data_IF_601915498182
#
_entry.id   IF_601915498182
#
_cell.length_a   1.000
_cell.length_b   1.000
_cell.length_c   1.000
_cell.angle_alpha   90.00
_cell.angle_beta   90.00
_cell.angle_gamma   90.00
#
_symmetry.space_group_name_H-M   'P 1'
#
loop_
_entity.id
_entity.type
_entity.pdbx_description
1 polymer ?
#
# COMPACT_ATOMS: atom_id res chain seq x y z
N UNK A 1 -58.89 -44.33 -20.65
CA UNK A 1 -57.59 -45.05 -20.22
C UNK A 1 -56.21 -44.74 -19.84
N UNK A 2 -55.97 -43.53 -20.89
CA UNK A 2 -54.78 -42.42 -20.70
C UNK A 2 -54.64 -41.83 -18.63
N UNK A 3 -55.38 -41.85 -18.50
CA UNK A 3 -55.49 -40.67 -17.03
C UNK A 3 -55.81 -41.70 -15.68
N UNK A 4 -56.17 -42.59 -16.08
CA UNK A 4 -56.53 -43.79 -15.13
C UNK A 4 -55.10 -44.37 -14.71
N UNK A 5 -54.12 -44.75 -15.20
CA UNK A 5 -52.66 -44.94 -15.25
C UNK A 5 -52.23 -44.03 -13.90
N UNK A 6 -51.98 -42.81 -14.54
CA UNK A 6 -51.56 -41.55 -14.28
C UNK A 6 -52.20 -41.01 -12.70
N UNK A 7 -53.78 -41.31 -12.12
CA UNK A 7 -53.97 -40.80 -10.97
C UNK A 7 -53.82 -42.40 -10.23
N UNK A 8 -53.27 -43.85 -10.60
CA UNK A 8 -52.80 -44.88 -9.56
C UNK A 8 -51.13 -44.24 -9.19
N UNK A 9 -50.76 -43.85 -10.36
CA UNK A 9 -49.24 -43.43 -10.48
C UNK A 9 -48.66 -42.80 -9.30
N UNK A 10 -49.60 -41.75 -9.21
CA UNK A 10 -49.63 -40.34 -8.06
C UNK A 10 -50.55 -41.03 -6.63
N UNK A 11 -51.16 -42.05 -6.80
CA UNK A 11 -51.58 -42.09 -5.72
C UNK A 11 -50.48 -43.50 -4.87
N UNK A 12 -49.90 -44.27 -5.64
CA UNK A 12 -48.76 -45.09 -5.01
C UNK A 12 -47.18 -44.55 -4.70
N UNK A 13 -47.21 -43.21 -5.46
CA UNK A 13 -45.67 -42.43 -5.42
C UNK A 13 -45.62 -41.63 -4.20
N UNK A 14 -46.55 -41.18 -2.94
CA UNK A 14 -46.77 -40.50 -1.50
C UNK A 14 -45.68 -41.32 -0.99
N UNK A 15 -45.19 -42.06 -0.56
CA UNK A 15 -44.27 -42.02 0.22
C UNK A 15 -42.39 -42.17 0.19
N UNK A 16 -42.37 -40.92 0.45
CA UNK A 16 -40.84 -40.61 0.98
C UNK A 16 -41.39 -38.98 1.20
N UNK A 17 -41.58 -38.85 2.50
CA UNK A 17 -40.93 -37.69 3.28
C UNK A 17 -42.83 -36.73 4.00
N UNK A 18 -43.52 -37.85 4.49
CA UNK A 18 -43.97 -37.14 5.86
C UNK A 18 -43.44 -36.46 6.81
N UNK A 19 -43.08 -35.23 6.77
CA UNK A 19 -42.23 -34.76 7.44
C UNK A 19 -43.42 -33.43 7.96
N UNK A 20 -44.41 -33.65 7.36
CA UNK A 20 -45.07 -31.67 7.57
C UNK A 20 -46.26 -32.53 8.85
N UNK A 21 -46.63 -33.39 9.25
CA UNK A 21 -46.69 -33.87 10.86
C UNK A 21 -46.06 -34.40 11.80
N UNK A 22 -44.91 -33.72 11.63
CA UNK A 22 -43.67 -33.96 13.21
C UNK A 22 -43.48 -32.55 13.79
N UNK A 23 -43.94 -33.09 15.30
CA UNK A 23 -44.09 -31.99 16.34
C UNK A 23 -43.36 -31.14 16.15
N UNK A 24 -43.48 -29.77 15.81
CA UNK A 24 -42.77 -28.15 15.96
C UNK A 24 -41.52 -28.13 17.40
N UNK A 25 -42.62 -28.75 18.44
CA UNK A 25 -42.63 -28.26 19.90
C UNK A 25 -41.60 -28.92 20.57
N UNK A 26 -41.31 -30.25 20.34
CA UNK A 26 -40.32 -30.79 21.10
C UNK A 26 -39.12 -30.27 21.25
N UNK A 27 -38.98 -29.91 22.34
CA UNK A 27 -37.42 -29.13 22.53
C UNK A 27 -36.67 -30.07 22.49
N UNK A 28 -35.90 -29.79 21.20
CA UNK A 28 -34.80 -30.61 20.93
C UNK A 28 -33.53 -29.88 22.04
N UNK A 29 -33.54 -30.62 23.14
CA UNK A 29 -32.72 -30.48 24.20
C UNK A 29 -31.25 -30.80 23.22
N UNK A 30 -30.49 -29.69 22.90
CA UNK A 30 -28.96 -30.32 22.41
C UNK A 30 -28.58 -30.95 23.08
N UNK A 31 -27.86 -32.11 23.16
CA UNK A 31 -26.76 -32.96 23.84
C UNK A 31 -25.80 -31.63 24.57
N UNK A 32 -25.03 -31.73 25.72
CA UNK A 32 -24.06 -30.10 25.77
C UNK A 32 -23.30 -31.00 24.86
N UNK A 33 -22.17 -30.06 24.62
CA UNK A 33 -21.23 -30.18 23.83
C UNK A 33 -19.78 -30.94 24.87
N UNK A 34 -19.69 -31.90 24.67
CA UNK A 34 -18.64 -32.64 25.39
C UNK A 34 -17.47 -32.02 25.67
N UNK A 35 -16.97 -31.81 27.13
CA UNK A 35 -15.72 -30.57 26.72
C UNK A 35 -15.17 -31.14 26.21
N UNK A 36 -14.11 -30.38 25.58
CA UNK A 36 -12.67 -31.08 24.66
C UNK A 36 -11.61 -30.88 25.78
N UNK A 37 -11.05 -32.24 26.07
CA UNK A 37 -10.34 -32.71 26.73
C UNK A 37 -8.88 -31.42 26.68
N UNK A 38 -8.52 -30.75 27.60
CA UNK A 38 -8.00 -29.58 27.47
C UNK A 38 -6.47 -30.75 27.26
N UNK A 39 -5.61 -30.62 26.16
CA UNK A 39 -4.16 -31.47 26.02
C UNK A 39 -3.01 -30.80 26.50
N UNK A 40 -2.26 -30.99 27.44
CA UNK A 40 -1.28 -30.27 27.59
C UNK A 40 -0.11 -30.59 27.70
N UNK A 41 -0.07 -31.44 25.94
CA UNK A 41 0.75 -31.80 25.43
C UNK A 41 2.10 -31.11 25.31
N UNK A 42 1.89 -29.61 24.71
CA UNK A 42 2.54 -28.87 24.14
C UNK A 42 3.80 -28.46 26.06
N UNK A 43 3.45 -28.59 26.98
CA UNK A 43 4.43 -28.35 28.05
C UNK A 43 5.03 -29.74 28.61
N UNK A 44 4.65 -31.04 27.98
CA UNK A 44 5.93 -31.99 27.82
C UNK A 44 6.80 -32.41 26.96
N UNK A 45 7.17 -30.65 25.84
CA UNK A 45 7.64 -31.38 24.87
C UNK A 45 9.05 -29.98 25.48
N UNK A 46 10.28 -30.51 25.46
CA UNK A 46 11.78 -29.41 26.13
C UNK A 46 11.75 -28.27 25.32
N UNK A 47 11.48 -27.15 26.20
CA UNK A 47 11.94 -25.71 24.75
C UNK A 47 12.92 -25.78 24.15
N UNK A 48 13.40 -25.64 22.75
CA UNK A 48 14.66 -25.58 22.05
C UNK A 48 14.87 -24.53 22.40
N UNK A 49 16.51 -24.64 22.80
CA UNK A 49 17.34 -24.07 23.41
C UNK A 49 17.53 -23.20 22.12
N UNK A 50 17.04 -21.68 21.52
CA UNK A 50 17.97 -21.39 20.32
C UNK A 50 18.99 -20.53 20.93
N UNK A 51 20.08 -20.82 20.61
CA UNK A 51 21.75 -20.37 20.42
C UNK A 51 21.03 -18.93 19.85
N UNK A 52 21.50 -17.47 21.08
CA UNK A 52 21.24 -16.07 20.72
C UNK A 52 22.70 -15.86 19.19
N UNK A 53 22.67 -16.09 18.01
CA UNK A 53 23.90 -15.74 17.42
C UNK A 53 23.69 -14.12 16.94
N UNK A 54 24.73 -13.30 17.76
CA UNK A 54 24.56 -12.25 17.41
C UNK A 54 25.37 -11.85 16.39
N UNK A 55 24.05 -11.16 15.29
CA UNK A 55 24.30 -11.06 13.80
C UNK A 55 25.36 -9.65 13.91
N UNK A 56 26.07 -9.61 13.33
CA UNK A 56 26.85 -8.09 13.01
C UNK A 56 25.80 -7.08 12.07
N UNK A 57 25.63 -6.05 12.50
CA UNK A 57 24.94 -5.12 11.13
C UNK A 57 26.07 -4.93 10.27
N UNK A 58 25.72 -5.26 9.08
CA UNK A 58 26.55 -4.85 8.16
C UNK A 58 26.12 -3.74 7.36
N UNK A 59 27.11 -2.80 7.38
CA UNK A 59 26.71 -1.63 6.61
C UNK A 59 27.19 -1.47 5.07
N UNK A 60 26.01 -0.80 3.86
CA UNK A 60 26.23 -0.68 2.82
C UNK A 60 27.12 0.53 2.50
N UNK A 61 28.10 0.50 1.86
CA UNK A 61 28.80 1.68 1.22
C UNK A 61 27.71 2.62 0.58
N UNK A 62 27.19 3.55 0.40
CA UNK A 62 26.52 4.40 -0.23
C UNK A 62 27.22 5.58 -0.96
N UNK A 63 28.27 4.52 -1.91
CA UNK A 63 29.26 4.97 -2.91
C UNK A 63 27.76 5.36 -4.27
N UNK A 64 28.70 6.72 -5.09
CA UNK A 64 27.71 7.05 -6.13
C UNK A 64 27.24 5.94 -7.01
N UNK A 65 28.29 4.77 -7.32
CA UNK A 65 27.96 3.66 -7.97
C UNK A 65 26.64 2.75 -7.49
N UNK A 66 27.23 2.54 -6.55
CA UNK A 66 26.06 1.58 -5.28
C UNK A 66 24.35 2.05 -5.87
N UNK A 67 24.74 3.61 -5.29
CA UNK A 67 23.25 4.47 -5.22
C UNK A 67 22.98 4.15 -6.86
N UNK A 68 23.52 4.30 -7.71
CA UNK A 68 23.17 4.15 -9.10
C UNK A 68 22.46 2.79 -9.45
N UNK A 69 23.27 1.56 -8.83
CA UNK A 69 22.50 0.13 -9.61
C UNK A 69 21.90 -0.14 -8.40
N UNK A 70 21.72 0.49 -7.35
CA UNK A 70 20.20 0.52 -6.38
C UNK A 70 19.13 1.34 -7.17
N UNK A 71 19.36 2.40 -7.67
CA UNK A 71 18.39 3.36 -8.42
C UNK A 71 17.82 2.00 -9.68
N UNK A 72 18.84 2.05 -10.38
CA UNK A 72 18.56 1.03 -11.43
C UNK A 72 17.93 -0.33 -11.21
N UNK A 73 17.96 -0.75 -10.14
CA UNK A 73 17.22 -2.28 -9.72
C UNK A 73 15.76 -1.99 -9.13
N UNK A 74 15.64 -0.90 -8.68
CA UNK A 74 14.23 -0.39 -7.94
C UNK A 74 13.91 0.16 -9.82
N UNK A 75 13.93 1.14 -10.40
CA UNK A 75 13.60 0.81 -11.55
C UNK A 75 13.18 -0.30 -12.62
N UNK A 76 13.89 -1.03 -12.82
CA UNK A 76 13.57 -1.99 -13.62
C UNK A 76 12.70 -3.12 -12.96
N UNK A 77 12.47 -3.42 -11.53
CA UNK A 77 11.15 -4.02 -10.36
C UNK A 77 9.98 -2.85 -10.84
N UNK A 78 9.91 -1.30 -10.84
CA UNK A 78 8.51 -0.58 -11.06
C UNK A 78 8.17 -1.28 -12.55
N UNK A 79 8.85 -0.90 -13.28
CA UNK A 79 8.59 -1.85 -15.34
C UNK A 79 8.13 -2.77 -15.01
N UNK A 80 8.77 -4.01 -14.50
CA UNK A 80 8.21 -5.23 -14.36
C UNK A 80 6.71 -5.46 -13.62
N UNK A 81 6.92 -4.50 -12.65
CA UNK A 81 5.63 -4.70 -11.86
C UNK A 81 4.38 -3.91 -13.01
N UNK A 82 4.87 -2.92 -13.70
CA UNK A 82 3.84 -1.90 -14.37
C UNK A 82 3.73 -2.74 -15.74
N UNK A 83 4.84 -3.88 -16.61
CA UNK A 83 4.10 -4.18 -18.10
C UNK A 83 3.49 -5.41 -17.21
N UNK A 84 3.17 -5.90 -15.81
CA UNK A 84 2.69 -7.17 -15.68
C UNK A 84 1.54 -6.80 -15.05
N UNK A 85 0.83 -5.41 -14.55
CA UNK A 85 -0.14 -5.32 -14.32
C UNK A 85 -0.27 -5.10 -12.47
N UNK A 86 1.09 -5.23 -12.27
CA UNK A 86 1.14 -5.23 -10.70
C UNK A 86 1.28 -3.79 -9.88
N UNK A 87 -0.20 -3.41 -9.97
CA UNK A 87 -0.05 -1.96 -9.86
C UNK A 87 0.39 -1.55 -8.39
N UNK A 88 -0.71 -2.55 -7.46
CA UNK A 88 -0.05 -1.83 -5.81
C UNK A 88 1.62 -2.03 -5.63
N UNK A 89 1.85 -3.32 -6.28
CA UNK A 89 3.75 -3.31 -5.45
C UNK A 89 4.23 -2.07 -6.45
N UNK A 90 4.08 -2.12 -8.02
CA UNK A 90 4.73 -0.73 -8.87
C UNK A 90 4.75 0.74 -7.82
N UNK A 91 2.47 1.12 -7.11
CA UNK A 91 3.21 2.03 -6.53
C UNK A 91 4.20 2.62 -5.81
N UNK A 92 4.33 1.16 -4.89
CA UNK A 92 5.53 1.60 -3.88
C UNK A 92 6.68 1.75 -4.46
N UNK A 93 6.99 1.14 -5.43
CA UNK A 93 8.16 1.15 -5.96
C UNK A 93 8.32 2.52 -6.73
N UNK A 94 7.36 3.44 -6.85
CA UNK A 94 7.94 4.58 -7.43
C UNK A 94 7.95 5.36 -6.37
N UNK A 95 7.10 5.01 -5.28
CA UNK A 95 7.27 5.82 -3.77
C UNK A 95 9.02 5.89 -3.58
N UNK A 96 9.25 4.33 -3.41
CA UNK A 96 10.38 4.50 -3.30
C UNK A 96 11.69 5.16 -3.94
N UNK A 97 11.60 5.01 -5.24
CA UNK A 97 12.04 5.98 -6.41
C UNK A 97 12.50 7.43 -5.93
N UNK A 98 11.19 7.98 -5.49
CA UNK A 98 10.82 9.22 -4.88
C UNK A 98 11.69 9.18 -3.76
N UNK A 99 11.73 8.96 -2.63
CA UNK A 99 12.33 8.84 -1.41
C UNK A 99 13.84 8.80 -1.71
N UNK A 100 14.50 8.13 -2.96
CA UNK A 100 15.96 8.04 -3.03
C UNK A 100 16.24 9.50 -3.76
N UNK A 101 15.65 9.91 -4.31
CA UNK A 101 15.36 11.11 -5.53
C UNK A 101 15.57 12.10 -4.42
N UNK A 102 14.62 12.47 -3.06
CA UNK A 102 14.69 13.04 -2.15
C UNK A 102 15.71 13.49 -1.38
N UNK A 103 16.66 12.27 -0.92
CA UNK A 103 17.61 12.04 -0.43
C UNK A 103 19.00 12.50 -1.12
N UNK A 104 18.75 12.70 -2.71
CA UNK A 104 19.83 12.87 -3.33
C UNK A 104 19.85 14.39 -4.20
N UNK A 105 18.52 15.22 -3.15
CA UNK A 105 18.04 16.77 -3.77
C UNK A 105 17.61 16.91 -5.00
N UNK A 106 17.22 15.84 -5.84
CA UNK A 106 16.85 15.27 -6.93
C UNK A 106 15.51 15.79 -7.33
N UNK A 107 14.68 16.66 -6.51
CA UNK A 107 13.60 17.23 -6.85
C UNK A 107 12.53 17.02 -7.42
N UNK A 108 12.41 17.45 -8.80
CA UNK A 108 12.32 17.26 -10.02
C UNK A 108 11.68 15.96 -10.16
N UNK A 109 12.79 15.11 -10.27
CA UNK A 109 12.48 12.87 -10.40
C UNK A 109 11.47 12.71 -9.06
N UNK A 110 12.09 13.22 -8.15
CA UNK A 110 11.30 12.74 -7.17
C UNK A 110 9.46 13.10 -7.00
N UNK A 111 9.28 14.58 -7.83
CA UNK A 111 8.17 14.97 -7.90
C UNK A 111 7.24 13.99 -8.71
N UNK A 112 8.03 14.06 -9.71
CA UNK A 112 7.31 12.77 -11.60
C UNK A 112 7.13 11.60 -10.64
N UNK A 113 7.82 11.04 -9.69
CA UNK A 113 7.56 9.53 -8.78
C UNK A 113 6.37 9.55 -8.09
N UNK A 114 6.35 10.56 -7.43
CA UNK A 114 5.12 11.11 -6.63
C UNK A 114 4.18 11.09 -6.47
N UNK A 115 3.77 11.46 -8.49
CA UNK A 115 2.48 11.89 -8.90
C UNK A 115 2.32 10.66 -9.36
N UNK A 116 2.75 9.50 -10.23
CA UNK A 116 2.50 8.60 -10.59
C UNK A 116 2.30 7.30 -9.29
N UNK A 117 3.04 7.27 -8.61
CA UNK A 117 2.50 6.85 -7.48
C UNK A 117 1.13 7.03 -6.63
N UNK A 118 0.60 8.21 -6.52
CA UNK A 118 -0.59 8.81 -6.20
C UNK A 118 -1.77 8.58 -7.16
N UNK A 119 -1.52 8.72 -8.31
CA UNK A 119 -2.26 8.03 -9.39
C UNK A 119 -2.78 6.51 -9.22
N UNK A 120 -1.50 5.35 -9.08
CA UNK A 120 -1.77 4.09 -9.03
C UNK A 120 -2.49 3.79 -7.84
N UNK A 121 -2.22 4.35 -7.11
CA UNK A 121 -2.33 4.27 -5.27
C UNK A 121 -4.09 4.48 -5.30
N UNK A 122 -4.27 5.77 -5.71
CA UNK A 122 -6.06 6.07 -5.47
C UNK A 122 -6.40 4.88 -6.91
N UNK A 123 -6.00 4.40 -8.04
CA UNK A 123 -6.81 3.49 -8.84
C UNK A 123 -6.74 2.43 -7.97
N UNK A 124 -6.22 1.90 -7.06
CA UNK A 124 -5.64 0.58 -6.10
C UNK A 124 -6.76 0.99 -5.32
N UNK A 125 -7.05 1.88 -4.62
CA UNK A 125 -7.58 2.61 -3.24
C UNK A 125 -6.97 2.34 -1.96
N UNK A 126 -5.36 2.57 -1.96
CA UNK A 126 -4.45 1.92 -1.45
C UNK A 126 -4.55 3.85 -0.62
N UNK A 127 -5.50 4.16 0.21
CA UNK A 127 -5.67 5.73 0.56
C UNK A 127 -4.54 5.85 1.72
N UNK A 128 -4.29 4.74 1.89
CA UNK A 128 -3.04 5.05 3.31
C UNK A 128 -1.56 5.54 2.60
N UNK A 129 -1.64 5.08 1.60
CA UNK A 129 -0.25 4.97 0.93
C UNK A 129 -0.52 6.32 -0.29
N UNK A 130 -1.41 6.45 -0.70
CA UNK A 130 -1.82 7.93 -1.14
C UNK A 130 -1.92 9.60 -0.16
N UNK A 131 -1.91 9.12 1.28
CA UNK A 131 -1.76 9.95 1.94
C UNK A 131 -0.15 10.26 1.63
N UNK A 132 0.76 8.82 2.34
CA UNK A 132 2.02 9.08 2.52
C UNK A 132 2.52 9.68 1.21
N UNK A 133 2.34 9.59 0.20
CA UNK A 133 2.90 9.72 -1.26
C UNK A 133 2.36 11.28 -1.02
N UNK A 134 1.55 12.47 -0.78
CA UNK A 134 0.80 13.27 -0.43
C UNK A 134 2.12 14.23 0.50
N UNK A 135 1.93 13.67 1.23
CA UNK A 135 2.85 14.40 2.74
C UNK A 135 4.63 14.37 1.90
N UNK A 136 5.16 13.28 1.57
CA UNK A 136 6.34 13.44 0.47
C UNK A 136 6.26 14.82 -0.51
N UNK A 137 5.46 14.53 -1.27
CA UNK A 137 4.84 15.68 -2.72
C UNK A 137 4.68 16.86 -1.75
N UNK A 138 4.17 17.04 -0.43
CA UNK A 138 4.35 18.47 -0.17
C UNK A 138 5.51 18.60 0.35
N UNK A 139 6.35 18.16 1.17
CA UNK A 139 7.62 18.39 1.32
C UNK A 139 8.56 18.82 -0.22
N UNK A 140 8.43 17.94 -0.83
CA UNK A 140 9.05 18.00 -2.40
C UNK A 140 8.61 19.66 -2.95
N UNK A 141 7.39 20.03 -2.87
CA UNK A 141 6.56 21.29 -3.49
C UNK A 141 7.53 22.44 -2.09
N UNK A 142 7.28 22.40 -0.99
CA UNK A 142 8.00 23.16 -0.49
C UNK A 142 9.50 23.38 -0.33
N UNK A 143 10.13 22.65 -0.67
CA UNK A 143 11.68 22.49 -1.09
C UNK A 143 11.99 23.32 -2.19
N UNK A 144 11.20 23.01 -3.05
CA UNK A 144 11.04 23.95 -4.44
C UNK A 144 10.48 25.23 -3.92
N UNK A 145 10.28 25.88 -3.22
CA UNK A 145 9.55 26.66 -2.78
C UNK A 145 7.64 27.17 -3.21
N UNK A 146 7.27 26.05 -3.58
CA UNK A 146 5.93 25.85 -3.88
C UNK A 146 5.03 26.10 -2.59
N UNK A 147 5.29 26.88 -1.54
CA UNK A 147 3.95 26.47 -0.48
C UNK A 147 2.52 26.34 -0.69
N UNK A 148 2.22 27.44 -2.10
CA UNK A 148 1.28 27.36 -2.05
C UNK A 148 0.22 25.84 -2.83
N UNK A 149 1.28 24.99 -3.05
CA UNK A 149 0.54 23.55 -3.85
C UNK A 149 1.21 22.93 -2.57
N UNK A 150 1.88 22.92 -1.95
CA UNK A 150 2.30 21.60 -0.39
C UNK A 150 0.97 21.91 0.09
N UNK A 151 0.21 22.78 0.61
CA UNK A 151 -0.58 22.90 1.62
C UNK A 151 -1.60 22.84 0.77
N UNK A 152 -1.99 22.83 -0.82
CA UNK A 152 -3.48 22.16 -0.72
C UNK A 152 -3.23 20.52 -1.43
N UNK A 153 -1.63 20.20 -1.41
CA UNK A 153 -1.77 18.63 -1.23
C UNK A 153 -1.92 17.99 0.44
N UNK A 154 -0.98 19.05 1.45
CA UNK A 154 -1.68 18.75 2.47
C UNK A 154 -3.26 18.70 3.30
N UNK A 155 -3.94 19.58 2.69
CA UNK A 155 -5.52 19.67 2.69
C UNK A 155 -6.32 18.74 2.05
N UNK A 156 -5.94 17.53 0.98
CA UNK A 156 -6.35 16.94 0.39
C UNK A 156 -6.04 15.46 0.96
N UNK A 157 -4.80 15.40 1.91
CA UNK A 157 -4.34 14.27 2.23
C UNK A 157 -4.96 14.28 3.45
N UNK A 158 -5.53 15.62 4.41
CA UNK A 158 -6.59 15.76 5.80
C UNK A 158 -7.60 15.45 5.10
N UNK A 159 -8.40 15.82 4.10
CA UNK A 159 -9.94 15.45 3.68
C UNK A 159 -9.54 13.72 3.48
N UNK A 160 -8.42 13.15 2.74
CA UNK A 160 -8.75 11.90 2.63
C UNK A 160 -8.64 11.15 3.85
N UNK A 161 -7.53 11.54 4.92
CA UNK A 161 -7.89 10.83 6.15
C UNK A 161 -9.11 11.00 7.10
N UNK A 162 -9.69 11.70 6.95
CA UNK A 162 -11.32 12.28 7.66
C UNK A 162 -12.37 11.18 6.93
N UNK A 163 -11.99 11.29 5.80
CA UNK A 163 -12.90 10.79 5.00
C UNK A 163 -12.99 8.90 5.45
N UNK A 164 -11.85 8.44 5.19
CA UNK A 164 -11.37 7.17 6.04
C UNK A 164 -11.62 6.50 7.11
N UNK A 165 -11.55 7.33 8.17
CA UNK A 165 -11.32 7.49 9.53
C UNK A 165 -10.16 7.30 10.43
N UNK A 166 -8.93 7.43 9.22
CA UNK A 166 -7.59 7.14 9.53
C UNK A 166 -7.16 8.32 10.81
N UNK A 167 -7.21 8.07 11.64
CA UNK A 167 -7.08 9.26 12.69
C UNK A 167 -5.58 8.92 12.91
N UNK A 168 -4.71 8.08 12.71
CA UNK A 168 -3.14 8.04 13.32
C UNK A 168 -2.42 9.07 11.82
N UNK A 169 -3.08 8.78 10.76
CA UNK A 169 -2.40 9.50 9.75
C UNK A 169 -3.69 10.82 9.69
N UNK A 170 -4.33 11.14 9.88
CA UNK A 170 -4.78 12.97 9.95
C UNK A 170 -3.82 13.49 11.42
N UNK A 171 -3.11 12.52 12.34
CA UNK A 171 -2.28 13.25 12.71
C UNK A 171 -0.93 13.62 12.52
N UNK A 172 -0.52 12.70 11.58
CA UNK A 172 0.64 13.16 10.86
C UNK A 172 0.40 13.53 9.95
N UNK A 173 -0.43 14.19 9.01
CA UNK A 173 -0.82 15.72 8.50
C UNK A 173 -1.05 16.60 8.83
N UNK A 174 -1.25 16.54 10.41
CA UNK A 174 -1.44 18.12 11.22
C UNK A 174 -0.20 18.47 11.27
N UNK A 175 0.52 16.93 12.64
CA UNK A 175 2.11 17.38 12.38
C UNK A 175 2.98 18.11 11.54
N UNK A 176 2.55 17.54 10.38
CA UNK A 176 3.44 18.19 8.87
C UNK A 176 2.99 19.19 8.19
N UNK A 177 1.71 19.96 8.70
CA UNK A 177 1.06 21.23 8.37
C UNK A 177 1.55 21.99 9.23
N UNK A 178 1.92 21.68 10.62
CA UNK A 178 2.29 22.72 11.54
C UNK A 178 3.50 22.95 11.00
N UNK A 179 4.33 22.08 10.51
CA UNK A 179 5.82 21.95 10.68
C UNK A 179 6.12 23.06 9.39
N UNK A 180 5.24 22.77 8.02
CA UNK A 180 5.16 23.82 7.14
C UNK A 180 4.88 25.29 7.18
N UNK A 181 4.00 25.45 8.20
CA UNK A 181 3.49 26.57 9.12
C UNK A 181 4.56 27.35 9.50
N UNK A 182 5.24 26.93 10.10
CA UNK A 182 6.12 27.50 11.20
C UNK A 182 7.81 27.65 10.10
N UNK A 183 8.07 26.58 8.96
CA UNK A 183 8.96 26.93 8.42
C UNK A 183 9.45 27.79 7.37
N UNK A 184 7.95 28.43 7.06
CA UNK A 184 7.44 29.70 5.94
C UNK A 184 8.65 30.22 5.67
N UNK A 185 9.23 30.98 7.11
CA UNK A 185 10.00 31.84 7.11
C UNK A 185 11.80 31.64 7.04
N UNK A 186 12.10 30.52 6.44
CA UNK A 186 13.39 29.97 6.09
C UNK A 186 13.36 29.51 4.32
N UNK A 187 13.44 30.84 3.66
CA UNK A 187 13.91 31.10 2.20
C UNK A 187 15.08 31.05 2.22
N UNK A 188 15.71 29.70 1.89
CA UNK A 188 17.04 29.25 1.60
C UNK A 188 17.25 28.26 0.99
N UNK A 189 16.97 27.70 -0.42
CA UNK A 189 17.29 26.81 -0.90
C UNK A 189 16.65 27.37 -2.32
N UNK A 190 17.57 28.92 -2.45
CA UNK A 190 17.17 29.09 -3.82
C UNK A 190 18.30 28.39 -4.66
N UNK A 191 18.65 27.02 -5.65
CA UNK A 191 19.11 26.73 -6.19
C UNK A 191 18.45 26.70 -7.27
N UNK A 192 19.21 27.46 -8.73
CA UNK A 192 19.80 27.09 -9.57
C UNK A 192 19.44 26.36 -10.42
N UNK A 193 18.56 26.83 -11.43
CA UNK A 193 18.17 25.74 -13.05
C UNK A 193 19.87 25.10 -13.60
N UNK A 194 19.44 23.87 -12.96
CA UNK A 194 20.75 23.14 -14.13
C UNK A 194 19.68 22.82 -14.67
N UNK A 195 20.05 23.66 -15.92
CA UNK A 195 19.44 23.63 -17.46
C UNK A 195 20.50 21.90 -17.59
N UNK A 196 20.20 21.13 -17.96
CA UNK A 196 20.61 19.99 -17.70
C UNK A 196 20.05 18.98 -18.86
N UNK A 197 19.55 19.23 -19.81
CA UNK A 197 19.76 18.48 -20.70
C UNK A 197 19.77 19.15 -22.73
N UNK A 198 20.27 19.30 -23.17
CA UNK A 198 20.70 19.38 -24.86
C UNK A 198 21.60 20.61 -25.24
N UNK A 199 23.07 20.88 -24.88
CA UNK A 199 23.65 21.34 -25.36
C UNK A 199 25.23 20.91 -25.86
N UNK A 200 25.02 19.51 -25.81
CA UNK A 200 26.66 19.07 -26.35
C UNK A 200 26.09 18.50 -27.70
N UNK A 201 25.81 19.21 -28.41
CA UNK A 201 25.92 19.31 -30.07
C UNK A 201 27.12 19.87 -30.51
N UNK A 202 27.65 19.15 -31.29
CA UNK A 202 28.88 18.62 -31.60
C UNK A 202 28.99 19.69 -32.82
N UNK A 203 29.07 21.32 -32.77
CA UNK A 203 29.85 21.90 -34.08
C UNK A 203 30.64 21.17 -34.46
N UNK A 204 30.89 20.37 -35.94
CA UNK A 204 31.38 19.95 -36.20
C UNK A 204 32.32 21.23 -37.59
N UNK A 205 33.29 21.73 -37.02
CA UNK A 205 33.75 22.54 -37.70
C UNK A 205 34.34 22.16 -39.16
N UNK A 206 33.60 22.77 -39.96
CA UNK A 206 34.09 22.14 -41.90
C UNK A 206 35.26 23.43 -41.89
N UNK A 207 36.79 22.92 -41.80
CA UNK A 207 37.94 23.82 -42.77
C UNK A 207 38.61 22.79 -43.45
#
# INVERSE_FOLDING_TARGET
MRYFLLIILCAVGFDASAQWYYKPFNKRTRSPQMAYAQSHSIKRLPAPALAKVKIRPFTIEHTPYVLAMIEESVMKTAQHNMRFHVYNAASYNFSDLAQMYMKQNRLAEAKWFLLQSITISRQQNDDRHTIANLLDLATVKADYGDYTQAKQDLAEARQLAVARGLTFDLATVEKKTRYLQDNKFNTLHTETHFAETADAGTKTVNK
#
